data_IF_233106756437
#
_entry.id   IF_233106756437
#
_cell.length_a   1.000
_cell.length_b   1.000
_cell.length_c   1.000
_cell.angle_alpha   90.00
_cell.angle_beta   90.00
_cell.angle_gamma   90.00
#
_symmetry.space_group_name_H-M   'P 1'
#
loop_
_entity.id
_entity.type
_entity.pdbx_description
1 polymer ?
#
# COMPACT_ATOMS: atom_id res chain seq x y z
N UNK A 1 28.75 14.93 15.68
CA UNK A 1 29.86 14.90 14.20
C UNK A 1 29.56 16.25 13.55
N UNK A 2 30.83 16.71 13.36
CA UNK A 2 30.72 18.05 12.52
C UNK A 2 30.99 17.21 10.99
N UNK A 3 29.77 17.35 9.96
CA UNK A 3 30.05 17.37 8.78
C UNK A 3 31.36 18.03 8.17
N UNK A 4 32.30 17.66 7.52
CA UNK A 4 33.13 18.19 7.48
C UNK A 4 33.69 19.02 5.65
N UNK A 5 33.49 20.31 5.85
CA UNK A 5 33.09 21.13 4.37
C UNK A 5 31.86 22.47 4.77
N UNK A 6 31.61 22.38 5.58
CA UNK A 6 30.35 22.99 5.87
C UNK A 6 30.36 23.94 7.29
N UNK A 7 30.47 25.19 7.20
CA UNK A 7 31.26 25.64 8.18
C UNK A 7 30.20 26.86 8.39
N UNK A 8 28.72 27.00 7.67
CA UNK A 8 27.35 27.47 7.83
C UNK A 8 26.59 26.67 7.38
N UNK A 9 25.34 27.26 7.85
CA UNK A 9 24.20 26.24 6.69
C UNK A 9 23.78 26.98 5.99
N UNK A 10 23.76 26.48 4.82
CA UNK A 10 23.50 27.53 3.38
C UNK A 10 21.72 27.91 3.78
N UNK A 11 21.97 29.60 3.28
CA UNK A 11 20.83 30.22 3.36
C UNK A 11 20.05 30.03 2.21
N UNK A 12 18.57 29.00 1.77
CA UNK A 12 18.50 29.14 0.49
C UNK A 12 16.87 29.85 0.36
N UNK A 13 16.72 30.80 1.23
CA UNK A 13 15.47 31.11 1.90
C UNK A 13 14.96 32.13 -0.08
N UNK A 14 16.47 32.66 -1.02
CA UNK A 14 16.15 33.24 -1.79
C UNK A 14 15.67 32.42 -2.66
N UNK A 15 15.52 31.26 -2.90
CA UNK A 15 14.86 30.56 -3.86
C UNK A 15 13.65 29.44 -3.72
N UNK A 16 12.83 29.92 -2.21
CA UNK A 16 11.67 29.57 -2.45
C UNK A 16 11.02 30.44 -2.54
N UNK A 17 9.81 29.86 -3.09
CA UNK A 17 8.85 30.87 -3.76
C UNK A 17 7.40 30.37 -3.45
N UNK A 18 5.98 31.32 -3.11
CA UNK A 18 4.97 30.18 -2.76
C UNK A 18 4.16 30.58 -4.31
N UNK A 19 3.82 29.42 -4.20
CA UNK A 19 3.20 28.73 -5.47
C UNK A 19 1.39 28.34 -4.88
N UNK A 20 0.39 28.50 -6.21
CA UNK A 20 -0.86 28.20 -6.17
C UNK A 20 -0.60 27.01 -6.59
N UNK A 21 -1.27 25.79 -6.19
CA UNK A 21 -1.02 24.29 -6.92
C UNK A 21 -2.54 24.32 -7.90
N UNK A 22 -2.26 23.72 -8.95
CA UNK A 22 -3.57 23.44 -9.55
C UNK A 22 -4.75 22.65 -8.97
N UNK A 23 -5.90 23.01 -8.80
CA UNK A 23 -7.25 22.49 -8.72
C UNK A 23 -7.12 20.97 -8.26
N UNK A 24 -7.64 20.39 -7.40
CA UNK A 24 -8.05 19.49 -7.21
C UNK A 24 -9.27 18.87 -7.77
N UNK A 25 -10.04 17.30 -7.25
CA UNK A 25 -10.51 17.16 -8.25
C UNK A 25 -12.23 17.51 -7.44
N UNK A 26 -12.46 17.74 -6.50
CA UNK A 26 -13.10 19.12 -5.97
C UNK A 26 -13.02 20.11 -6.04
N UNK A 27 -12.12 20.75 -7.07
CA UNK A 27 -11.99 22.06 -7.32
C UNK A 27 -11.47 22.93 -6.51
N UNK A 28 -10.84 22.38 -4.95
CA UNK A 28 -10.00 23.08 -4.33
C UNK A 28 -8.71 23.59 -4.64
N UNK A 29 -8.24 24.60 -4.31
CA UNK A 29 -6.64 25.09 -4.42
C UNK A 29 -6.18 25.22 -3.07
N UNK A 30 -5.30 25.06 -3.29
CA UNK A 30 -4.22 25.22 -2.05
C UNK A 30 -2.67 25.82 -2.20
N UNK A 31 -1.86 26.86 -1.39
CA UNK A 31 -1.30 27.27 -1.52
C UNK A 31 0.57 26.46 -1.11
N UNK A 32 1.47 26.24 -1.52
CA UNK A 32 3.00 25.95 -0.98
C UNK A 32 3.82 26.39 -1.59
N UNK A 33 4.89 25.71 -0.87
CA UNK A 33 6.41 26.73 -1.27
C UNK A 33 6.89 25.46 -2.57
N UNK A 34 7.24 26.44 -3.37
CA UNK A 34 8.09 25.95 -4.41
C UNK A 34 9.48 26.12 -4.23
N UNK A 35 10.36 25.44 -5.03
CA UNK A 35 11.73 25.57 -4.91
C UNK A 35 12.37 26.22 -6.53
N UNK A 36 12.62 27.74 -7.07
CA UNK A 36 13.00 27.80 -8.05
C UNK A 36 14.11 27.72 -8.65
N UNK A 37 15.00 27.15 -9.64
CA UNK A 37 15.96 26.62 -10.48
C UNK A 37 16.69 28.30 -10.96
N UNK A 38 17.97 27.54 -10.95
CA UNK A 38 18.86 28.95 -11.62
C UNK A 38 18.32 29.28 -13.15
N UNK A 39 17.88 28.05 -13.94
CA UNK A 39 16.82 27.99 -15.20
C UNK A 39 15.51 28.97 -15.31
N UNK A 40 14.99 29.38 -13.84
CA UNK A 40 13.93 30.32 -13.77
C UNK A 40 12.52 28.75 -13.22
N UNK A 41 12.58 27.45 -13.63
CA UNK A 41 11.99 26.31 -13.43
C UNK A 41 11.48 26.40 -12.24
N UNK A 42 10.77 26.04 -11.72
CA UNK A 42 9.83 26.10 -10.01
C UNK A 42 9.43 24.39 -9.87
N UNK A 43 10.11 24.02 -9.44
CA UNK A 43 9.37 22.63 -8.63
C UNK A 43 8.82 22.93 -7.50
N UNK A 44 7.76 22.45 -7.73
CA UNK A 44 6.95 22.11 -6.43
C UNK A 44 6.61 20.60 -5.96
N UNK A 45 6.96 20.18 -4.86
CA UNK A 45 6.51 18.99 -4.19
C UNK A 45 4.82 18.24 -4.43
N UNK A 46 4.74 17.38 -4.62
CA UNK A 46 2.88 16.69 -5.52
C UNK A 46 1.94 17.14 -4.00
N UNK A 47 1.04 16.45 -4.40
CA UNK A 47 0.17 17.14 -3.57
C UNK A 47 0.38 15.96 -2.64
N UNK A 48 0.77 14.62 -2.87
CA UNK A 48 0.89 13.96 -1.26
C UNK A 48 1.86 13.69 -0.61
N UNK A 49 3.16 14.83 -1.10
CA UNK A 49 4.04 15.63 -0.29
C UNK A 49 3.49 15.78 1.00
N UNK A 50 2.68 16.80 0.95
CA UNK A 50 1.83 17.50 2.25
C UNK A 50 0.98 16.74 2.84
N UNK A 51 0.23 15.54 2.72
CA UNK A 51 -0.31 14.08 3.24
C UNK A 51 1.24 13.26 4.17
N UNK A 52 2.05 13.67 3.79
CA UNK A 52 2.73 12.82 4.47
C UNK A 52 3.58 13.02 6.08
N UNK A 53 3.07 14.58 6.33
CA UNK A 53 3.03 14.61 7.48
C UNK A 53 2.52 13.72 8.75
N UNK A 54 1.64 12.62 8.37
CA UNK A 54 1.62 11.50 9.48
C UNK A 54 2.76 10.43 9.20
N UNK A 55 3.59 10.25 8.13
CA UNK A 55 4.05 9.18 8.05
C UNK A 55 5.93 9.46 8.39
N UNK A 56 6.04 8.76 9.00
CA UNK A 56 7.50 8.70 9.93
C UNK A 56 8.85 9.14 8.03
N UNK A 57 8.41 8.03 7.45
CA UNK A 57 8.88 7.76 6.10
C UNK A 57 8.34 8.51 4.99
N UNK A 58 8.79 8.94 4.06
CA UNK A 58 8.73 9.41 2.40
C UNK A 58 8.42 8.03 1.83
N UNK A 59 7.55 8.03 1.14
CA UNK A 59 7.27 7.21 0.20
C UNK A 59 7.29 7.68 -1.47
N UNK A 60 8.54 7.17 -1.93
CA UNK A 60 8.73 7.83 -3.77
C UNK A 60 7.17 6.91 -4.64
N UNK A 61 7.30 7.94 -5.54
CA UNK A 61 6.15 7.26 -6.47
C UNK A 61 6.99 5.73 -7.15
N UNK A 62 6.70 4.91 -6.67
CA UNK A 62 7.59 3.65 -7.20
C UNK A 62 7.46 3.38 -9.23
N UNK A 63 7.22 3.78 -10.03
CA UNK A 63 6.73 4.15 -10.79
C UNK A 63 7.25 4.72 -11.79
N UNK A 64 8.37 5.49 -11.39
CA UNK A 64 9.57 6.52 -11.50
C UNK A 64 10.97 5.51 -11.67
N UNK A 65 10.78 4.50 -10.95
CA UNK A 65 12.03 3.64 -10.55
C UNK A 65 12.46 2.32 -11.45
N UNK A 66 13.02 1.90 -11.67
CA UNK A 66 13.49 0.83 -12.22
C UNK A 66 12.91 -0.60 -11.74
N UNK A 67 12.28 -1.62 -11.72
CA UNK A 67 11.60 -2.13 -11.24
C UNK A 67 12.52 -3.26 -9.86
N UNK A 68 13.53 -3.44 -10.33
CA UNK A 68 14.13 -3.97 -9.28
C UNK A 68 14.83 -3.42 -8.03
N UNK A 69 14.37 -1.82 -8.13
CA UNK A 69 14.91 -1.08 -6.90
C UNK A 69 13.47 -0.99 -6.70
N UNK A 70 12.57 -0.96 -7.62
CA UNK A 70 11.06 -0.48 -7.11
C UNK A 70 10.77 -1.42 -6.01
N UNK A 71 10.46 -2.60 -6.51
CA UNK A 71 10.56 -4.23 -5.46
C UNK A 71 11.54 -4.32 -4.33
N UNK A 72 12.82 -3.86 -4.39
CA UNK A 72 13.21 -3.84 -3.30
C UNK A 72 12.57 -2.82 -2.14
N UNK A 73 12.54 -1.61 -2.87
CA UNK A 73 11.62 -0.74 -1.42
C UNK A 73 9.89 -1.18 -0.40
N UNK A 74 9.52 -1.70 -1.86
CA UNK A 74 8.51 -2.71 -1.25
C UNK A 74 8.48 -3.58 -0.68
N UNK A 75 10.12 -4.23 -0.49
CA UNK A 75 10.40 -5.68 0.29
C UNK A 75 10.30 -5.30 1.51
N UNK A 76 11.26 -3.67 1.85
CA UNK A 76 11.92 -3.36 2.84
C UNK A 76 10.65 -2.16 3.65
N UNK A 77 9.45 -1.76 2.60
CA UNK A 77 8.49 -1.71 3.23
C UNK A 77 7.70 -2.52 4.40
N UNK A 78 7.13 -3.30 3.27
CA UNK A 78 6.45 -4.82 4.03
C UNK A 78 6.95 -5.46 5.29
N UNK A 79 8.20 -5.24 5.27
CA UNK A 79 8.86 -6.28 6.37
C UNK A 79 9.50 -4.68 7.38
N UNK A 80 9.63 -3.29 7.33
CA UNK A 80 9.44 -2.34 8.21
C UNK A 80 9.01 -2.08 8.87
N UNK A 81 9.67 -1.22 10.42
CA UNK A 81 9.34 -0.83 11.31
C UNK A 81 7.94 -0.20 11.40
N UNK A 82 7.51 0.32 10.49
CA UNK A 82 6.05 1.46 10.37
C UNK A 82 5.22 0.73 9.99
N UNK A 83 5.20 -0.24 8.85
CA UNK A 83 4.14 -1.15 8.55
C UNK A 83 3.79 -2.41 10.01
N UNK A 84 4.69 -3.09 10.82
CA UNK A 84 4.96 -3.51 11.36
C UNK A 84 3.84 -2.67 12.73
N UNK A 85 4.61 -1.73 13.38
CA UNK A 85 3.94 -0.97 14.18
C UNK A 85 2.50 -0.41 14.08
N UNK A 86 1.97 0.22 12.84
CA UNK A 86 0.75 0.09 12.41
C UNK A 86 -0.10 -1.22 12.29
N UNK A 87 0.44 -1.80 11.69
CA UNK A 87 -0.32 -2.90 11.95
C UNK A 87 -0.99 -3.42 12.73
N UNK A 88 -0.19 -3.86 13.87
CA UNK A 88 -0.36 -4.14 15.02
C UNK A 88 -1.29 -3.33 16.46
N UNK A 89 -0.96 -2.02 15.71
CA UNK A 89 -2.09 -1.05 16.57
C UNK A 89 -2.95 -1.23 15.60
N UNK A 90 -3.35 -1.22 14.73
CA UNK A 90 -4.68 -1.52 14.02
C UNK A 90 -5.34 -2.60 14.28
N UNK A 91 -4.78 -4.00 14.65
CA UNK A 91 -5.28 -5.17 15.18
C UNK A 91 -5.53 -4.92 16.53
N UNK A 92 -4.84 -4.03 17.25
CA UNK A 92 -5.51 -4.10 18.49
C UNK A 92 -6.61 -3.48 18.90
N UNK A 93 -6.84 -2.31 17.99
CA UNK A 93 -8.08 -1.38 17.75
C UNK A 93 -8.89 -2.05 17.59
N UNK A 94 -8.78 -3.11 16.40
CA UNK A 94 -9.52 -4.17 15.92
C UNK A 94 -10.37 -4.89 16.51
N UNK A 95 -9.41 -5.70 17.42
CA UNK A 95 -9.56 -6.70 18.34
C UNK A 95 -10.57 -6.09 19.64
N UNK A 96 -10.47 -4.70 19.92
CA UNK A 96 -10.85 -4.14 21.31
C UNK A 96 -12.47 -3.78 20.08
N UNK A 97 -12.59 -3.40 19.49
CA UNK A 97 -14.32 -2.71 18.57
C UNK A 97 -14.47 -4.66 18.62
N UNK A 98 -14.39 -5.20 18.00
CA UNK A 98 -14.73 -6.64 18.17
C UNK A 98 -15.15 -7.29 19.60
N UNK A 99 -14.69 -6.84 20.64
CA UNK A 99 -15.21 -7.22 21.24
C UNK A 99 -16.08 -6.52 21.71
N UNK A 100 -16.50 -5.32 21.50
CA UNK A 100 -17.67 -4.53 21.45
C UNK A 100 -18.91 -4.60 20.98
N UNK A 101 -18.57 -5.01 19.61
CA UNK A 101 -19.48 -5.41 19.09
C UNK A 101 -20.10 -6.82 18.50
N UNK A 102 -19.45 -7.91 18.92
CA UNK A 102 -19.26 -9.32 19.16
C UNK A 102 -19.03 -9.74 20.46
N UNK A 103 -19.20 -9.62 21.41
CA UNK A 103 -18.74 -10.36 22.41
C UNK A 103 -18.85 -11.62 22.48
N UNK A 104 -19.93 -12.34 21.89
CA UNK A 104 -19.44 -13.75 21.51
C UNK A 104 -18.63 -14.42 20.42
N UNK A 105 -17.66 -13.53 19.94
CA UNK A 105 -16.73 -13.71 19.16
C UNK A 105 -16.92 -14.01 18.17
N UNK A 106 -18.07 -14.02 17.29
CA UNK A 106 -18.56 -14.45 15.98
C UNK A 106 -17.38 -13.53 15.11
N UNK A 107 -17.70 -13.31 13.84
CA UNK A 107 -17.16 -12.73 12.72
C UNK A 107 -18.36 -11.44 12.59
N UNK A 108 -17.76 -10.30 12.74
CA UNK A 108 -18.40 -8.76 12.59
C UNK A 108 -19.42 -9.03 11.37
N UNK A 109 -21.20 -8.54 11.22
CA UNK A 109 -21.47 -8.15 10.34
C UNK A 109 -21.16 -7.48 9.25
N UNK A 110 -21.95 -6.64 8.21
CA UNK A 110 -21.50 -6.16 7.18
C UNK A 110 -21.40 -4.67 7.92
N UNK A 111 -22.72 -3.98 8.56
CA UNK A 111 -23.16 -2.98 9.17
C UNK A 111 -22.28 -2.57 10.27
N UNK A 112 -21.75 -3.56 11.24
CA UNK A 112 -20.77 -3.69 11.89
C UNK A 112 -19.55 -3.25 11.74
N UNK A 113 -18.91 -4.47 10.27
CA UNK A 113 -18.07 -3.62 9.51
C UNK A 113 -17.91 -2.29 9.48
N UNK A 114 -19.25 -1.43 8.62
CA UNK A 114 -19.55 -0.50 8.27
C UNK A 114 -18.97 0.46 8.97
N UNK A 115 -19.25 0.31 10.89
CA UNK A 115 -18.72 0.91 11.83
C UNK A 115 -17.59 1.27 12.27
N UNK A 116 -17.14 -0.31 12.13
CA UNK A 116 -15.20 -0.09 12.25
C UNK A 116 -14.73 0.45 11.30
N UNK A 117 -14.82 0.51 9.98
CA UNK A 117 -14.45 1.18 8.84
C UNK A 117 -14.25 2.80 9.37
N UNK A 118 -15.40 2.82 9.25
CA UNK A 118 -15.84 4.12 9.29
C UNK A 118 -14.88 5.27 10.95
N UNK A 119 -14.65 4.59 11.69
CA UNK A 119 -13.98 4.56 12.89
C UNK A 119 -12.07 4.61 12.58
N UNK A 120 -12.39 3.56 12.10
CA UNK A 120 -10.49 3.20 12.52
C UNK A 120 -10.03 3.82 11.37
N UNK A 121 -10.36 3.97 9.65
CA UNK A 121 -9.54 4.01 9.13
C UNK A 121 -9.39 5.31 8.42
N UNK A 122 -7.66 5.73 7.93
CA UNK A 122 -7.02 6.82 7.85
C UNK A 122 -6.49 7.12 6.85
N UNK A 123 -7.23 6.46 5.52
CA UNK A 123 -6.57 6.59 4.16
C UNK A 123 -5.07 6.41 4.00
N UNK A 124 -4.66 5.03 5.11
CA UNK A 124 -2.87 4.37 5.01
C UNK A 124 -2.66 3.65 3.96
N UNK A 125 -2.07 3.82 2.85
CA UNK A 125 -1.84 2.85 2.28
C UNK A 125 -0.19 2.45 2.23
N UNK A 126 -0.26 1.55 2.19
CA UNK A 126 1.75 0.53 1.89
C UNK A 126 1.79 0.32 0.44
N UNK A 127 3.08 0.57 -0.19
CA UNK A 127 3.63 -0.15 -1.40
C UNK A 127 3.91 -2.09 -0.96
N UNK A 128 3.03 -2.52 -1.42
CA UNK A 128 2.92 -3.94 -0.76
C UNK A 128 3.83 -4.95 -1.98
N UNK A 129 3.84 -4.48 -3.01
CA UNK A 129 4.58 -4.96 -4.20
C UNK A 129 4.76 -3.84 -5.53
N UNK A 130 4.80 -4.51 -6.21
CA UNK A 130 5.46 -3.66 -7.69
C UNK A 130 5.36 -4.79 -9.06
N UNK A 131 4.39 -4.76 -9.67
CA UNK A 131 4.28 -5.80 -10.92
C UNK A 131 5.24 -5.79 -11.60
N UNK A 132 5.63 -7.13 -11.94
CA UNK A 132 6.61 -7.21 -13.24
C UNK A 132 6.52 -6.75 -14.04
N UNK A 133 6.71 -6.15 -15.55
CA UNK A 133 6.89 -5.66 -16.50
C UNK A 133 5.49 -6.76 -17.35
N UNK A 134 5.55 -8.46 -17.43
CA UNK A 134 4.88 -9.01 -18.20
C UNK A 134 3.35 -8.90 -17.41
N UNK A 135 3.52 -8.71 -15.79
CA UNK A 135 2.01 -8.63 -15.26
C UNK A 135 1.36 -7.09 -15.50
N UNK A 136 2.26 -6.11 -15.69
CA UNK A 136 1.72 -4.36 -15.82
C UNK A 136 1.14 -4.98 -17.20
N UNK A 137 1.58 -5.68 -18.27
CA UNK A 137 0.91 -5.52 -19.42
C UNK A 137 -0.42 -6.57 -19.79
N UNK A 138 -0.08 -7.43 -18.74
CA UNK A 138 -1.38 -8.13 -18.72
C UNK A 138 -2.25 -7.60 -18.29
N UNK A 139 -2.61 -7.21 -16.88
CA UNK A 139 -3.11 -5.91 -16.40
C UNK A 139 -4.00 -4.62 -17.04
N UNK A 140 -2.92 -4.84 -18.24
CA UNK A 140 -3.10 -3.41 -19.25
C UNK A 140 -3.32 -1.97 -18.12
N UNK A 141 -2.16 -2.25 -17.00
CA UNK A 141 -2.36 -0.80 -16.29
C UNK A 141 -1.05 0.14 -16.79
N UNK A 142 -1.86 1.25 -16.29
CA UNK A 142 -0.68 2.51 -16.54
C UNK A 142 0.50 2.38 -14.81
N UNK A 143 0.02 1.92 -14.14
CA UNK A 143 0.85 1.62 -12.89
C UNK A 143 1.22 0.34 -12.26
N UNK A 144 2.39 0.19 -12.34
CA UNK A 144 2.80 -1.35 -11.39
C UNK A 144 2.93 -1.16 -9.79
N UNK A 145 2.61 -0.19 -8.96
CA UNK A 145 2.27 0.14 -8.00
C UNK A 145 1.32 -0.04 -7.26
N UNK A 146 1.64 -1.50 -6.28
CA UNK A 146 0.46 -2.06 -5.41
C UNK A 146 0.56 -2.00 -4.26
N UNK A 147 -0.84 -1.00 -3.95
CA UNK A 147 -0.91 -0.68 -2.65
C UNK A 147 -1.91 -1.46 -1.64
N UNK A 148 -1.60 -2.00 0.02
CA UNK A 148 -2.14 -2.35 0.91
C UNK A 148 -2.46 -1.12 1.57
N UNK A 149 -4.57 -1.02 1.40
CA UNK A 149 -4.61 -0.05 2.56
C UNK A 149 -4.95 -0.43 3.88
N UNK A 150 -5.19 0.27 4.66
CA UNK A 150 -5.76 0.04 6.25
C UNK A 150 -7.40 -0.58 6.17
N UNK A 151 -7.93 0.30 5.22
CA UNK A 151 -9.42 -0.73 4.86
C UNK A 151 -9.36 -1.81 4.49
N UNK A 152 -8.25 -2.55 3.58
CA UNK A 152 -8.55 -3.94 3.24
C UNK A 152 -7.40 -4.64 4.41
N UNK A 153 -6.60 -3.83 5.55
CA UNK A 153 -6.20 -4.41 6.65
C UNK A 153 -7.09 -5.21 7.64
N UNK A 154 -8.08 -3.91 7.92
CA UNK A 154 -9.31 -4.07 8.87
C UNK A 154 -10.05 -5.50 8.53
N UNK A 155 -10.32 -5.21 6.96
CA UNK A 155 -11.15 -6.50 6.56
C UNK A 155 -10.69 -7.64 6.80
N UNK A 156 -9.72 -7.97 6.75
CA UNK A 156 -8.81 -9.05 6.66
C UNK A 156 -8.36 -9.33 8.32
N UNK A 157 -8.19 -8.49 8.67
CA UNK A 157 -8.14 -8.86 10.17
C UNK A 157 -10.33 -9.72 10.95
N UNK A 158 -11.24 -8.97 10.04
CA UNK A 158 -12.08 -10.13 10.62
C UNK A 158 -12.17 -11.19 9.42
N UNK A 159 -11.63 -11.30 8.45
CA UNK A 159 -11.84 -12.49 7.43
C UNK A 159 -10.93 -13.65 8.10
N UNK A 160 -9.56 -13.15 8.61
CA UNK A 160 -8.79 -14.03 8.51
C UNK A 160 -8.41 -14.53 10.10
N UNK A 161 -9.27 -13.95 11.16
CA UNK A 161 -9.72 -14.21 12.29
C UNK A 161 -9.71 -15.86 12.13
N UNK A 162 -8.64 -16.60 13.68
CA UNK A 162 -8.26 -18.35 13.81
C UNK A 162 -8.16 -18.39 12.57
N UNK A 163 -7.33 -18.14 11.52
CA UNK A 163 -6.40 -19.02 10.25
C UNK A 163 -5.19 -18.73 10.53
N UNK A 164 -4.66 -18.51 12.12
CA UNK A 164 -3.29 -18.19 11.95
C UNK A 164 -2.50 -17.62 10.87
N UNK A 165 -2.97 -16.24 10.61
CA UNK A 165 -2.42 -15.55 9.68
C UNK A 165 -2.30 -14.77 9.99
N UNK A 166 -0.98 -13.74 10.35
CA UNK A 166 -0.56 -12.52 10.79
C UNK A 166 0.43 -11.56 9.88
N UNK A 167 1.20 -10.96 10.61
CA UNK A 167 2.09 -10.03 10.18
C UNK A 167 3.19 -10.35 9.11
N UNK A 168 3.81 -11.76 9.77
CA UNK A 168 4.66 -12.46 8.92
C UNK A 168 4.59 -12.47 7.29
N UNK A 169 3.52 -13.13 7.09
CA UNK A 169 2.93 -13.60 5.89
C UNK A 169 3.04 -12.13 5.05
N UNK A 170 2.12 -11.14 5.16
CA UNK A 170 2.75 -9.92 4.13
C UNK A 170 3.64 -9.60 3.80
N UNK A 171 4.98 -10.24 4.68
CA UNK A 171 6.20 -9.84 4.21
C UNK A 171 6.79 -10.49 2.67
N UNK A 172 5.46 -11.53 2.13
CA UNK A 172 5.75 -12.26 1.04
C UNK A 172 4.74 -11.39 0.33
N UNK A 173 3.93 -10.28 0.23
CA UNK A 173 3.35 -9.49 -0.75
C UNK A 173 3.95 -9.19 -1.71
N UNK A 174 5.51 -8.53 -1.70
CA UNK A 174 6.01 -8.07 -2.91
C UNK A 174 6.72 -9.25 -3.70
N UNK A 175 6.83 -10.33 -3.03
CA UNK A 175 7.35 -11.22 -4.17
C UNK A 175 6.16 -12.30 -4.87
N UNK A 176 5.31 -12.32 -4.23
CA UNK A 176 4.03 -12.98 -4.63
C UNK A 176 3.21 -11.49 -6.05
N UNK A 177 3.90 -10.29 -5.53
CA UNK A 177 3.12 -9.48 -7.03
C UNK A 177 4.30 -9.29 -8.05
N UNK A 178 5.42 -9.42 -7.11
CA UNK A 178 6.60 -9.11 -8.64
C UNK A 178 6.86 -10.73 -9.47
N UNK A 179 6.41 -11.53 -8.73
CA UNK A 179 7.02 -12.73 -9.38
C UNK A 179 6.25 -13.78 -8.97
N UNK A 180 4.93 -13.96 -9.44
CA UNK A 180 3.86 -14.85 -8.77
C UNK A 180 4.12 -16.22 -10.43
N UNK A 181 3.66 -17.25 -9.49
CA UNK A 181 3.61 -18.55 -10.26
C UNK A 181 2.41 -18.73 -10.94
N UNK A 182 1.08 -18.10 -10.71
CA UNK A 182 0.25 -18.29 -11.27
C UNK A 182 -0.52 -16.87 -11.36
N UNK A 183 -1.40 -16.26 -12.52
CA UNK A 183 -2.43 -15.74 -12.60
C UNK A 183 -3.49 -16.29 -12.93
N UNK A 184 -4.58 -15.73 -12.11
CA UNK A 184 -6.15 -16.25 -12.52
C UNK A 184 -6.92 -15.08 -13.02
N UNK A 185 -7.77 -14.56 -13.94
CA UNK A 185 -8.64 -13.42 -13.98
C UNK A 185 -10.14 -13.99 -13.57
N UNK A 186 -10.31 -13.49 -12.81
CA UNK A 186 -11.88 -13.45 -12.21
C UNK A 186 -12.64 -11.84 -12.49
N UNK A 187 -13.59 -12.11 -12.37
CA UNK A 187 -15.24 -10.77 -12.34
C UNK A 187 -14.57 -9.75 -10.95
N UNK A 188 -13.94 -10.29 -9.91
CA UNK A 188 -13.88 -9.82 -8.72
C UNK A 188 -12.20 -9.11 -8.49
N UNK A 189 -11.72 -9.54 -9.83
CA UNK A 189 -10.13 -9.04 -10.05
C UNK A 189 -9.13 -9.76 -10.31
N UNK A 190 -7.95 -9.57 -9.98
CA UNK A 190 -6.51 -10.65 -10.48
C UNK A 190 -6.23 -11.11 -9.07
N UNK A 191 -5.84 -12.73 -9.33
CA UNK A 191 -5.55 -13.39 -8.58
C UNK A 191 -4.28 -13.96 -8.28
N UNK A 192 -3.38 -13.84 -7.65
CA UNK A 192 -1.88 -14.12 -7.94
C UNK A 192 -1.54 -15.08 -6.64
N UNK A 193 -1.05 -16.42 -7.23
CA UNK A 193 -1.04 -17.28 -6.61
C UNK A 193 1.10 -17.58 -6.33
N UNK A 194 1.28 -18.01 -5.71
CA UNK A 194 2.53 -18.38 -5.31
C UNK A 194 2.99 -19.26 -4.20
N UNK A 195 3.70 -20.17 -4.22
CA UNK A 195 4.39 -21.14 -2.99
C UNK A 195 5.72 -20.54 -2.54
N UNK A 196 5.52 -19.82 -1.12
CA UNK A 196 6.38 -19.38 -0.46
C UNK A 196 6.69 -20.53 0.81
N UNK A 197 8.12 -21.22 0.64
CA UNK A 197 8.39 -22.28 1.48
C UNK A 197 7.58 -23.40 1.87
N UNK A 198 6.68 -23.77 1.08
CA UNK A 198 5.36 -24.94 1.15
C UNK A 198 4.11 -24.11 1.57
N UNK A 199 4.16 -22.49 1.98
CA UNK A 199 2.90 -21.45 2.08
C UNK A 199 2.08 -21.40 0.95
N UNK A 200 1.24 -21.94 0.22
CA UNK A 200 0.40 -21.59 -0.54
C UNK A 200 -0.53 -19.91 -0.45
N UNK A 201 -0.07 -19.17 -1.28
CA UNK A 201 -0.29 -17.48 -1.34
C UNK A 201 -1.29 -17.44 -2.34
N UNK A 202 -2.27 -16.06 -1.45
CA UNK A 202 -3.20 -15.82 -2.55
C UNK A 202 -2.74 -14.12 -2.69
N UNK A 203 -3.04 -13.56 -3.68
CA UNK A 203 -3.01 -12.05 -3.42
C UNK A 203 -4.51 -11.70 -4.03
N UNK A 204 -5.26 -11.39 -3.83
CA UNK A 204 -6.56 -10.46 -4.84
C UNK A 204 -6.20 -9.00 -5.38
N UNK A 205 -6.16 -8.89 -6.55
CA UNK A 205 -5.55 -7.61 -6.80
C UNK A 205 -6.74 -7.08 -7.73
N UNK A 206 -7.01 -5.67 -7.29
CA UNK A 206 -7.90 -4.63 -8.18
C UNK A 206 -7.19 -3.41 -8.96
N UNK A 207 -7.77 -3.22 -9.99
CA UNK A 207 -7.74 -2.08 -10.44
C UNK A 207 -8.48 -1.08 -10.71
N UNK A 208 -8.34 0.02 -9.95
CA UNK A 208 -9.68 1.02 -10.07
C UNK A 208 -10.08 1.51 -11.99
N UNK A 209 -11.12 1.43 -11.66
CA UNK A 209 -11.50 1.96 -13.26
C UNK A 209 -11.27 3.69 -13.91
N UNK A 210 -11.44 4.26 -12.42
CA UNK A 210 -11.10 5.69 -12.62
C UNK A 210 -10.23 6.90 -11.90
N UNK A 211 -8.72 5.34 -11.60
CA UNK A 211 -7.85 6.21 -11.01
C UNK A 211 -6.23 5.12 -12.04
N UNK A 212 -5.34 5.41 -11.65
CA UNK A 212 -4.71 4.31 -12.48
C UNK A 212 -3.82 3.81 -10.96
N UNK A 213 -4.78 3.30 -10.57
CA UNK A 213 -4.22 2.75 -9.15
C UNK A 213 -4.49 1.08 -8.93
N UNK A 214 -3.65 0.32 -8.28
CA UNK A 214 -3.74 -1.22 -7.97
C UNK A 214 -4.01 -1.18 -6.54
N UNK A 215 -5.14 -1.71 -5.76
CA UNK A 215 -5.10 -2.19 -4.54
C UNK A 215 -4.92 -3.41 -4.31
N UNK A 216 -4.28 -4.30 -3.42
CA UNK A 216 -4.85 -5.36 -2.44
C UNK A 216 -5.92 -5.73 -1.97
N UNK A 217 -6.81 -6.54 -2.50
CA UNK A 217 -8.18 -6.41 -2.13
C UNK A 217 -8.30 -7.45 -1.31
N UNK A 218 -7.71 -8.88 -1.11
CA UNK A 218 -7.71 -9.78 -0.41
C UNK A 218 -5.54 -10.61 -0.30
N UNK A 219 -5.81 -11.15 0.86
CA UNK A 219 -4.25 -11.52 1.26
C UNK A 219 -4.71 -13.20 2.43
N UNK A 220 -4.25 -13.76 1.90
CA UNK A 220 -4.74 -15.27 2.47
C UNK A 220 -4.29 -16.55 1.91
N UNK A 221 -3.98 -17.56 2.83
CA UNK A 221 -3.48 -19.10 2.53
C UNK A 221 -4.53 -19.66 1.71
N UNK A 222 -4.70 -20.48 0.83
CA UNK A 222 -4.79 -21.17 -0.15
C UNK A 222 -5.00 -22.88 0.50
N UNK A 223 -6.16 -23.11 0.26
CA UNK A 223 -6.15 -24.51 0.75
C UNK A 223 -5.81 -25.71 -0.80
N UNK A 224 -5.35 -26.30 -0.28
CA UNK A 224 -4.74 -27.49 -1.25
C UNK A 224 -6.01 -27.90 -2.56
N UNK A 225 -7.18 -27.94 -2.40
CA UNK A 225 -8.14 -28.08 -2.82
C UNK A 225 -8.51 -27.08 -4.18
N UNK A 226 -8.30 -25.52 -3.50
CA UNK A 226 -8.15 -24.32 -4.68
C UNK A 226 -7.05 -24.17 -5.05
N UNK A 227 -5.56 -24.83 -4.50
CA UNK A 227 -4.50 -24.70 -5.41
C UNK A 227 -4.50 -25.79 -6.82
N UNK A 228 -4.92 -26.60 -6.42
CA UNK A 228 -4.77 -27.80 -7.59
C UNK A 228 -5.93 -27.48 -8.65
N UNK A 229 -6.80 -26.44 -8.19
CA UNK A 229 -8.64 -25.92 -9.02
C UNK A 229 -7.56 -24.86 -10.00
N UNK A 230 -6.61 -23.98 -9.21
CA UNK A 230 -5.72 -23.03 -9.95
C UNK A 230 -5.19 -23.14 -10.76
N UNK A 231 -4.31 -24.43 -10.43
CA UNK A 231 -3.14 -24.98 -11.37
C UNK A 231 -3.48 -25.86 -12.65
N UNK A 232 -4.68 -26.30 -12.57
CA UNK A 232 -5.45 -27.40 -13.09
C UNK A 232 -4.90 -28.86 -12.81
N UNK A 233 -4.27 -28.93 -11.61
CA UNK A 233 -3.86 -29.95 -11.30
C UNK A 233 -4.84 -31.24 -10.51
#
# INVERSE_FOLDING_TARGET
>A
MKRRGIDKPDDSSEFLVEVERPADKQGNREKTVGFKLPDGTIRVTDKGFDYNVGRLNYKPNLDLYPEKLAHAFAKVEMKGGEFKHYFELLAKHMAEMKQTLSPDGKKLTADQMLQVRDSLTKNFKFAAGVLSAESKDLLKSKTGTVWLSDDTLIKQFNSRDGQDFGIDEYEALPDIINALDKIVVDELGYQFYKDVNGKKLLAVLKVLSKEPEIFVQSFRLVSDKQWRKAFKE
#
